data_IF_426983352936
#
_entry.id   IF_426983352936
#
_cell.length_a   1.000
_cell.length_b   1.000
_cell.length_c   1.000
_cell.angle_alpha   90.00
_cell.angle_beta   90.00
_cell.angle_gamma   90.00
#
_symmetry.space_group_name_H-M   'P 1'
#
loop_
_entity.id
_entity.type
_entity.pdbx_description
1 polymer ?
#
# COMPACT_ATOMS: atom_id res chain seq x y z
N UNK A 1 -7.22 15.79 0.29
CA UNK A 1 -5.87 14.89 0.01
C UNK A 1 -5.12 14.16 1.07
N UNK A 2 -5.80 13.00 0.88
CA UNK A 2 -5.15 11.86 2.53
C UNK A 2 -4.08 12.38 2.37
N UNK A 3 -3.57 12.50 4.02
CA UNK A 3 -2.59 11.98 4.16
C UNK A 3 -1.73 10.98 4.41
N UNK A 4 -0.64 10.32 3.84
CA UNK A 4 0.04 8.56 3.60
C UNK A 4 1.13 9.22 4.70
N UNK A 5 1.34 8.52 5.17
CA UNK A 5 2.57 8.68 6.56
C UNK A 5 3.01 7.43 6.36
N UNK A 6 4.16 7.53 6.68
CA UNK A 6 5.23 6.08 6.58
C UNK A 6 4.66 4.61 6.84
N UNK A 7 3.84 5.01 7.88
CA UNK A 7 4.52 3.92 9.00
C UNK A 7 2.71 3.45 9.03
N UNK A 8 2.06 3.60 7.89
CA UNK A 8 0.90 3.00 7.25
C UNK A 8 0.83 1.85 6.59
N UNK A 9 0.24 0.44 6.85
CA UNK A 9 0.23 -0.46 6.05
C UNK A 9 -0.67 -0.03 5.18
N UNK A 10 -0.06 -0.24 3.82
CA UNK A 10 -0.82 -0.36 2.16
C UNK A 10 -0.61 -1.59 1.79
N UNK A 11 -2.09 -1.76 1.41
CA UNK A 11 -2.40 -3.07 0.01
C UNK A 11 -3.15 -2.89 -0.82
N UNK A 12 -2.70 -3.09 -1.60
CA UNK A 12 -2.72 -2.98 -3.63
C UNK A 12 -3.58 -3.86 -3.69
N UNK A 13 -4.64 -4.16 -3.83
CA UNK A 13 -5.60 -5.24 -4.58
C UNK A 13 -4.80 -5.87 -6.32
N UNK A 14 -4.86 -7.18 -6.65
CA UNK A 14 -4.53 -6.85 -7.31
C UNK A 14 -4.99 -7.26 -8.63
N UNK A 15 -6.30 -7.62 -8.39
CA UNK A 15 -7.45 -7.84 -9.52
C UNK A 15 -8.21 -6.08 -9.46
N UNK A 16 -8.86 -6.46 -10.75
CA UNK A 16 -9.74 -4.56 -10.80
C UNK A 16 -10.88 -5.22 -9.84
N UNK A 17 -11.35 -4.38 -9.55
CA UNK A 17 -12.74 -4.50 -8.55
C UNK A 17 -14.13 -3.38 -9.48
N UNK A 18 -15.45 -3.73 -9.56
CA UNK A 18 -16.19 -2.92 -9.84
C UNK A 18 -16.25 -1.48 -8.75
N UNK A 19 -16.32 -0.61 -9.26
CA UNK A 19 -16.05 0.70 -8.73
C UNK A 19 -17.86 1.20 -8.20
N UNK A 20 -18.76 0.37 -8.84
CA UNK A 20 -19.81 0.50 -8.19
C UNK A 20 -20.19 -0.02 -6.90
N UNK A 21 -19.01 -0.46 -6.07
CA UNK A 21 -19.07 -0.81 -5.26
C UNK A 21 -19.20 0.20 -4.31
N UNK A 22 -19.77 0.40 -3.05
CA UNK A 22 -19.31 1.30 -1.95
C UNK A 22 -18.62 0.98 -1.29
N UNK A 23 -18.67 1.53 0.18
CA UNK A 23 -17.77 0.91 1.59
C UNK A 23 -17.91 -0.46 2.00
N UNK A 24 -19.08 -1.29 2.04
CA UNK A 24 -19.94 -2.23 2.36
C UNK A 24 -19.02 -3.56 0.86
N UNK A 25 -19.23 -3.06 0.05
CA UNK A 25 -18.77 -3.85 -0.80
C UNK A 25 -17.36 -3.97 -1.05
N UNK A 26 -16.85 -3.05 -1.04
CA UNK A 26 -14.97 -2.99 -0.93
C UNK A 26 -14.66 -3.86 0.25
N UNK A 27 -15.12 -3.43 1.32
CA UNK A 27 -15.24 -4.25 2.92
C UNK A 27 -15.69 -5.80 2.21
N UNK A 28 -16.58 -6.07 1.36
CA UNK A 28 -16.72 -7.65 1.38
C UNK A 28 -15.29 -8.04 0.50
N UNK A 29 -14.92 -7.56 -0.31
CA UNK A 29 -13.86 -7.60 -1.71
C UNK A 29 -12.78 -8.07 -0.40
N UNK A 30 -12.32 -6.93 0.44
CA UNK A 30 -11.03 -7.55 1.70
C UNK A 30 -11.21 -8.76 2.21
N UNK A 31 -12.42 -8.80 2.38
CA UNK A 31 -12.74 -9.97 3.49
C UNK A 31 -12.85 -11.49 2.71
N UNK A 32 -13.18 -11.49 1.32
CA UNK A 32 -13.73 -12.53 0.74
C UNK A 32 -12.60 -12.86 -0.51
N UNK A 33 -12.10 -11.60 -1.04
CA UNK A 33 -11.08 -11.94 -2.17
C UNK A 33 -9.56 -11.86 -2.09
N UNK A 34 -9.02 -10.71 -0.74
CA UNK A 34 -7.82 -10.26 -0.39
C UNK A 34 -7.55 -11.41 0.89
N UNK A 35 -8.66 -12.08 1.09
CA UNK A 35 -8.22 -12.81 2.37
C UNK A 35 -8.10 -11.60 3.79
N UNK A 36 -8.09 -10.86 3.97
CA UNK A 36 -7.58 -9.55 4.68
C UNK A 36 -8.40 -9.15 5.48
N UNK A 37 -8.38 -8.34 6.64
CA UNK A 37 -9.54 -7.82 7.64
C UNK A 37 -9.38 -6.39 7.32
N UNK A 38 -10.91 -5.48 6.82
CA UNK A 38 -10.57 -4.05 6.44
C UNK A 38 -10.78 -3.16 7.83
N UNK A 39 -10.88 -4.22 8.91
CA UNK A 39 -11.05 -2.73 10.06
C UNK A 39 -9.32 -3.04 10.88
N UNK A 40 -8.37 -3.40 9.98
CA UNK A 40 -7.06 -3.37 10.54
C UNK A 40 -6.43 -1.99 10.64
N UNK A 41 -7.24 -1.27 10.23
CA UNK A 41 -6.47 0.30 10.12
C UNK A 41 -4.92 0.13 8.49
N UNK A 42 -5.50 -0.57 7.94
CA UNK A 42 -4.51 -0.75 6.53
C UNK A 42 -5.39 -0.44 5.43
N UNK A 43 -4.49 0.61 4.68
CA UNK A 43 -5.22 1.02 3.64
C UNK A 43 -5.30 0.40 2.26
N UNK A 44 -6.43 -0.26 2.00
CA UNK A 44 -6.78 -1.09 0.67
C UNK A 44 -7.12 -0.17 -0.35
N UNK A 45 -6.23 -0.41 -1.50
CA UNK A 45 -6.15 0.43 -2.83
C UNK A 45 -6.74 -0.33 -3.96
N UNK A 46 -7.59 -0.34 -4.55
CA UNK A 46 -8.20 -0.61 -5.57
C UNK A 46 -8.06 -0.03 -7.43
N UNK A 47 -8.48 -0.88 -8.26
CA UNK A 47 -8.04 0.27 -9.64
C UNK A 47 -9.81 -0.60 -10.00
N UNK A 48 -10.05 0.56 -10.66
CA UNK A 48 -11.63 0.02 -12.11
C UNK A 48 -10.75 -0.94 -12.54
N UNK A 49 -11.55 -1.58 -13.87
CA UNK A 49 -11.33 -2.28 -14.53
C UNK A 49 -10.40 -1.47 -15.87
N UNK A 50 -10.87 -0.44 -15.98
CA UNK A 50 -10.17 0.98 -17.02
C UNK A 50 -9.07 1.08 -16.89
N UNK A 51 -8.63 0.87 -15.34
CA UNK A 51 -7.36 1.67 -14.76
C UNK A 51 -7.61 3.25 -15.21
N UNK A 52 -8.40 4.22 -14.75
CA UNK A 52 -9.06 5.42 -14.68
C UNK A 52 -9.18 6.44 -13.71
N UNK A 53 -9.24 4.98 -12.66
CA UNK A 53 -9.96 5.67 -10.85
C UNK A 53 -8.89 4.50 -9.87
N UNK A 54 -8.68 5.15 -9.22
CA UNK A 54 -8.47 4.49 -7.76
C UNK A 54 -9.17 4.64 -6.53
N UNK A 55 -9.53 4.07 -6.00
CA UNK A 55 -10.45 3.92 -4.56
C UNK A 55 -9.10 3.41 -3.59
N UNK A 56 -9.04 4.25 -2.12
CA UNK A 56 -8.53 3.52 -1.05
C UNK A 56 -9.97 3.65 0.02
N UNK A 57 -9.90 2.75 0.70
CA UNK A 57 -10.67 2.21 1.52
C UNK A 57 -9.76 2.11 2.97
N UNK A 58 -10.37 2.71 3.98
CA UNK A 58 -9.49 2.99 5.43
C UNK A 58 -10.34 2.46 6.48
N UNK A 59 -9.96 2.39 7.68
CA UNK A 59 -10.67 1.86 8.79
C UNK A 59 -10.27 2.63 9.67
N UNK A 60 -10.79 3.88 10.49
CA UNK A 60 -9.78 4.64 11.21
C UNK A 60 -10.34 4.44 12.97
N UNK A 61 -10.90 3.06 13.34
CA UNK A 61 -11.00 2.64 14.64
C UNK A 61 -12.75 3.11 14.84
N UNK A 62 -13.44 4.18 14.31
CA UNK A 62 -14.75 4.50 14.58
C UNK A 62 -15.83 4.27 13.26
N UNK A 63 -15.24 4.50 12.25
CA UNK A 63 -15.80 4.50 10.65
C UNK A 63 -14.74 4.27 9.94
N UNK A 64 -15.36 3.78 8.35
CA UNK A 64 -14.73 3.48 7.31
C UNK A 64 -14.94 4.90 6.92
N UNK A 65 -14.42 5.08 5.71
CA UNK A 65 -14.02 6.48 4.88
C UNK A 65 -13.28 5.63 3.57
N UNK A 66 -14.02 6.62 2.15
CA UNK A 66 -13.35 5.95 1.16
C UNK A 66 -12.83 7.47 0.35
N UNK A 67 -11.42 7.46 0.26
CA UNK A 67 -11.13 8.19 -1.38
C UNK A 67 -11.14 7.82 -2.48
N UNK A 68 -11.31 8.51 -3.16
CA UNK A 68 -11.36 8.25 -4.92
C UNK A 68 -10.34 9.29 -5.25
N UNK A 69 -9.30 8.81 -6.64
CA UNK A 69 -8.91 9.28 -7.32
C UNK A 69 -9.70 8.99 -9.29
N UNK A 70 -10.34 10.07 -9.61
CA UNK A 70 -10.28 9.39 -10.82
C UNK A 70 -8.89 10.41 -11.61
N UNK A 71 -8.48 9.99 -13.21
CA UNK A 71 -7.85 10.69 -13.82
C UNK A 71 -8.79 11.33 -14.53
N UNK A 72 -8.71 12.74 -15.32
CA UNK A 72 -9.95 13.26 -15.92
C UNK A 72 -9.19 13.35 -17.18
N UNK A 73 -8.05 12.65 -17.65
CA UNK A 73 -7.67 12.16 -19.14
C UNK A 73 -6.56 10.79 -18.86
N UNK A 74 -6.47 10.08 -19.29
CA UNK A 74 -5.20 8.55 -19.50
C UNK A 74 -5.87 7.62 -18.43
N UNK A 75 -5.03 7.00 -18.06
CA UNK A 75 -5.19 5.70 -17.45
C UNK A 75 -3.77 5.96 -16.44
N UNK A 76 -3.97 5.06 -15.32
CA UNK A 76 -3.02 4.67 -14.43
C UNK A 76 -2.23 3.77 -15.22
N UNK A 77 -0.93 4.06 -15.59
CA UNK A 77 0.01 2.50 -16.81
C UNK A 77 0.28 1.84 -15.44
N UNK A 78 0.78 1.70 -14.52
CA UNK A 78 0.68 0.95 -13.65
C UNK A 78 -0.01 0.22 -12.75
N UNK A 79 -0.17 -1.14 -12.86
CA UNK A 79 -1.05 -1.69 -11.97
C UNK A 79 -0.21 -3.46 -12.06
N UNK A 80 -0.20 -4.18 -10.74
CA UNK A 80 0.45 -5.52 -10.58
C UNK A 80 -0.07 -6.33 -11.12
N UNK A 81 0.58 -7.57 -11.81
CA UNK A 81 0.22 -8.19 -11.96
C UNK A 81 -0.63 -9.94 -11.65
N UNK A 82 -1.33 -10.90 -11.88
CA UNK A 82 -2.11 -11.24 -11.16
C UNK A 82 -0.91 -12.57 -11.15
N UNK A 83 0.16 -12.81 -11.31
CA UNK A 83 1.03 -13.36 -10.24
C UNK A 83 1.79 -13.35 -9.36
N UNK A 84 1.77 -11.93 -8.98
CA UNK A 84 2.20 -11.29 -7.47
C UNK A 84 1.26 -11.50 -6.55
N UNK A 85 0.13 -12.29 -6.44
CA UNK A 85 -0.73 -12.73 -5.79
C UNK A 85 -1.88 -12.29 -5.68
N UNK A 86 -3.07 -12.09 -4.54
CA UNK A 86 -4.48 -11.18 -4.33
C UNK A 86 -3.92 -9.75 -4.10
N UNK A 87 -2.82 -9.16 -2.80
CA UNK A 87 -2.50 -8.14 -3.04
C UNK A 87 -0.50 -7.66 -3.12
N UNK A 88 -0.33 -6.86 -3.02
CA UNK A 88 0.72 -6.09 -3.12
C UNK A 88 1.18 -5.02 -2.07
N UNK A 89 2.10 -5.44 -1.42
CA UNK A 89 2.51 -4.41 -0.01
C UNK A 89 3.19 -3.47 -1.22
N UNK A 90 2.76 -2.31 -0.55
CA UNK A 90 3.15 -0.65 -1.24
C UNK A 90 3.73 0.19 0.17
N UNK A 91 5.11 0.63 -0.15
CA UNK A 91 5.05 1.39 1.27
C UNK A 91 4.35 3.26 0.63
N UNK A 92 4.47 4.25 1.45
CA UNK A 92 4.23 5.35 1.77
C UNK A 92 4.41 5.96 0.46
N UNK A 93 5.58 5.88 -0.30
CA UNK A 93 5.75 6.72 -1.30
C UNK A 93 5.46 6.54 -2.20
N UNK A 94 5.57 5.14 -2.62
CA UNK A 94 4.83 4.46 -4.10
C UNK A 94 3.18 4.50 -3.75
N UNK A 95 2.82 4.84 -3.21
CA UNK A 95 1.45 5.01 -3.04
C UNK A 95 1.08 6.48 -3.46
N UNK A 96 2.23 7.57 -3.07
CA UNK A 96 2.49 8.78 -3.83
C UNK A 96 2.53 8.94 -5.16
N UNK A 97 3.37 8.04 -5.17
CA UNK A 97 3.54 7.91 -7.40
C UNK A 97 2.62 7.48 -8.16
N UNK A 98 2.31 6.40 -7.39
CA UNK A 98 1.34 5.59 -8.28
C UNK A 98 0.04 6.73 -8.51
N UNK A 99 -0.40 7.75 -7.30
CA UNK A 99 -1.51 8.39 -7.25
C UNK A 99 -1.27 9.74 -8.53
N UNK A 100 0.08 9.72 -8.73
CA UNK A 100 0.34 10.50 -9.65
C UNK A 100 0.31 10.09 -11.11
N UNK A 101 0.31 8.52 -10.82
CA UNK A 101 0.20 8.39 -12.23
C UNK A 101 1.54 7.59 -13.02
N UNK A 102 2.90 7.82 -11.94
CA UNK A 102 3.49 6.90 -11.72
C UNK A 102 4.26 5.25 -11.63
N UNK A 103 5.13 4.85 -12.11
CA UNK A 103 5.38 3.83 -11.86
C UNK A 103 6.15 3.43 -10.37
N UNK A 104 5.38 3.35 -9.25
CA UNK A 104 5.54 2.69 -7.80
C UNK A 104 7.16 1.76 -7.89
N UNK A 105 7.15 1.34 -8.78
CA UNK A 105 8.61 0.21 -8.88
C UNK A 105 9.71 0.87 -9.24
N UNK A 106 9.79 1.67 -9.73
CA UNK A 106 10.60 2.68 -10.48
C UNK A 106 11.15 3.85 -9.88
N UNK A 107 10.52 4.01 -8.66
CA UNK A 107 11.34 4.72 -7.50
C UNK A 107 12.37 4.32 -6.70
N UNK A 108 13.71 4.97 -7.24
CA UNK A 108 15.01 4.60 -5.79
C UNK A 108 14.36 5.32 -5.02
N UNK A 109 14.18 5.08 -4.05
CA UNK A 109 14.40 5.45 -2.47
C UNK A 109 15.36 4.52 -1.65
N UNK A 110 16.05 5.00 -0.67
CA UNK A 110 17.00 4.65 0.39
C UNK A 110 15.76 3.48 1.21
N UNK A 111 16.79 2.45 1.48
CA UNK A 111 15.93 1.66 2.79
C UNK A 111 15.19 2.35 3.61
N UNK A 112 14.23 1.88 3.78
CA UNK A 112 13.56 2.52 5.60
C UNK A 112 14.57 2.12 6.45
N UNK A 113 14.94 0.95 6.66
CA UNK A 113 15.87 0.89 7.70
C UNK A 113 17.60 0.59 7.71
N UNK A 114 18.32 1.30 7.92
CA UNK A 114 19.65 1.46 7.60
C UNK A 114 20.55 0.56 9.35
N UNK A 115 21.11 -0.62 9.52
CA UNK A 115 21.67 -0.60 10.65
C UNK A 115 22.70 0.30 10.51
N UNK A 116 22.87 0.71 11.56
CA UNK A 116 24.25 1.71 12.22
C UNK A 116 25.28 0.68 12.48
N UNK A 117 26.33 1.25 11.35
CA UNK A 117 27.98 0.51 11.96
C UNK A 117 27.76 0.32 13.24
N UNK A 118 27.30 -0.07 14.37
CA UNK A 118 28.18 -0.76 15.64
C UNK A 118 29.31 0.56 16.07
N UNK A 119 29.56 0.99 16.98
CA UNK A 119 30.65 1.91 17.17
C UNK A 119 31.59 0.95 18.13
N UNK A 120 33.21 1.12 17.12
CA UNK A 120 34.72 0.05 17.49
C UNK A 120 34.76 -0.54 19.22
N UNK A 121 33.87 0.28 20.16
CA UNK A 121 33.96 0.24 21.46
C UNK A 121 33.23 -0.76 21.96
N UNK A 122 32.28 -1.37 21.12
CA UNK A 122 31.22 -2.67 21.54
C UNK A 122 31.81 -3.79 21.53
N UNK A 123 33.15 -4.25 20.52
CA UNK A 123 33.24 -5.42 20.51
C UNK A 123 34.47 -5.52 21.42
N UNK A 124 35.01 -4.88 22.34
CA UNK A 124 35.93 -5.25 23.25
C UNK A 124 34.97 -5.64 24.32
N UNK A 125 33.77 -6.11 24.50
CA UNK A 125 33.04 -6.64 25.86
C UNK A 125 32.81 -8.65 25.50
N UNK A 126 33.62 -8.54 24.44
CA UNK A 126 33.26 -10.16 23.58
C UNK A 126 34.33 -11.00 24.16
N UNK A 127 35.79 -10.43 24.40
CA UNK A 127 36.84 -11.16 24.79
C UNK A 127 37.09 -11.68 25.97
N UNK A 128 36.21 -12.17 26.59
CA UNK A 128 36.72 -12.51 28.02
C UNK A 128 35.64 -13.46 28.55
N UNK A 129 36.69 -14.75 27.77
CA UNK A 129 36.32 -16.23 28.13
C UNK A 129 37.62 -17.10 27.82
N UNK A 130 38.23 -17.38 28.38
CA UNK A 130 39.33 -18.24 27.61
C UNK A 130 40.48 -18.84 28.75
#
# INVERSE_FOLDING_TARGET
>A
MIQIAPQMRILMAVEAVDFRNGIDGLVRVCKQTLQADAFSGCLFVFCNRRKTAIKILAYDGNGFWLCQKRLSTGRFRFWPARATGLTQGLAAHQLQVLLMGGDPTSAKVLPAWRPLPLPAWKESCNTGNG
#
